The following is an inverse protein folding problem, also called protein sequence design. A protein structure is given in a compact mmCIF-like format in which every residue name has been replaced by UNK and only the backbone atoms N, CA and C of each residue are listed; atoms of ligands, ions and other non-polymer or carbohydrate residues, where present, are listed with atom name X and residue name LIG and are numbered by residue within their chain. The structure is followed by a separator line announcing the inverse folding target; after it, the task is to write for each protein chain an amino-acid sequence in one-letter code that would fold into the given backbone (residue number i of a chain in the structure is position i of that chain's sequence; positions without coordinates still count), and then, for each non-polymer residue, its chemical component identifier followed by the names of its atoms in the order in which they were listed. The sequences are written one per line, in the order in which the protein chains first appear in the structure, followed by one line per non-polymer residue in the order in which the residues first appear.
data_IF_714692799727
#
_entry.id   IF_714692799727
#
_cell.length_a   1.000
_cell.length_b   1.000
_cell.length_c   1.000
_cell.angle_alpha   90.00
_cell.angle_beta   90.00
_cell.angle_gamma   90.00
#
_symmetry.space_group_name_H-M   'P 1'
#
loop_
_entity.id
_entity.type
_entity.pdbx_description
1 polymer ?
#
# COMPACT_ATOMS: atom_id res chain seq x y z
N UNK A 1 -21.29 -7.24 -16.34
CA UNK A 1 -21.50 -6.56 -15.21
C UNK A 1 -19.81 -6.98 -14.47
N UNK A 2 -18.44 -6.07 -14.42
CA UNK A 2 -17.85 -6.56 -13.40
C UNK A 2 -17.42 -5.58 -12.09
N UNK A 3 -18.37 -6.78 -10.95
CA UNK A 3 -18.38 -6.43 -9.65
C UNK A 3 -16.89 -5.77 -9.77
N UNK A 4 -16.68 -4.49 -9.27
CA UNK A 4 -15.43 -3.98 -9.39
C UNK A 4 -15.13 -4.30 -7.65
N UNK A 5 -14.12 -5.63 -7.41
CA UNK A 5 -13.91 -5.93 -6.05
C UNK A 5 -13.56 -4.84 -4.83
N UNK A 6 -13.99 -4.50 -4.24
CA UNK A 6 -14.00 -3.22 -3.10
C UNK A 6 -12.14 -3.87 -2.66
N UNK A 7 -11.33 -2.76 -2.78
CA UNK A 7 -9.81 -2.74 -2.14
C UNK A 7 -10.03 -3.25 -0.90
N UNK A 8 -9.75 -4.91 -0.47
CA UNK A 8 -9.39 -5.18 1.26
C UNK A 8 -8.81 -4.03 1.75
N UNK A 9 -9.35 -3.68 2.71
CA UNK A 9 -8.29 -2.85 3.88
C UNK A 9 -7.72 -4.18 4.52
N UNK A 10 -6.21 -4.18 4.60
CA UNK A 10 -5.35 -4.66 5.50
C UNK A 10 -5.05 -4.09 6.69
N UNK A 11 -4.46 -3.10 6.53
CA UNK A 11 -4.24 -2.69 8.06
C UNK A 11 -4.48 -1.01 7.73
N UNK A 12 -5.00 0.22 9.28
CA UNK A 12 -4.80 1.56 9.03
C UNK A 12 -3.92 1.89 10.40
N UNK A 13 -3.40 2.90 9.99
CA UNK A 13 -2.28 3.25 10.89
C UNK A 13 -1.88 4.87 10.83
N UNK A 14 -2.45 5.50 12.23
CA UNK A 14 -1.96 6.77 11.86
C UNK A 14 -0.83 7.38 11.64
N UNK A 15 -1.12 8.69 10.76
CA UNK A 15 -0.12 9.62 10.07
C UNK A 15 -0.16 11.09 11.03
N UNK A 16 -0.19 11.10 11.88
CA UNK A 16 -0.64 12.47 12.63
C UNK A 16 -2.12 12.41 13.18
N UNK A 17 -2.49 13.85 13.43
CA UNK A 17 -3.20 14.07 14.65
C UNK A 17 -4.99 14.00 13.72
N UNK A 18 -5.41 13.81 12.27
CA UNK A 18 -6.06 13.99 11.62
C UNK A 18 -5.86 13.35 10.43
N UNK A 19 -4.65 12.35 9.76
CA UNK A 19 -4.19 11.71 8.44
C UNK A 19 -4.02 10.13 9.38
N UNK A 20 -4.83 9.25 8.46
CA UNK A 20 -3.94 7.99 8.17
C UNK A 20 -3.82 7.66 7.30
N UNK A 21 -3.01 6.76 7.15
CA UNK A 21 -2.87 5.59 5.99
C UNK A 21 -3.24 4.39 6.36
N UNK A 22 -4.14 3.90 4.80
CA UNK A 22 -4.74 2.59 4.93
C UNK A 22 -4.21 1.97 3.39
N UNK A 23 -3.53 1.05 4.46
CA UNK A 23 -2.74 -0.58 3.11
C UNK A 23 -4.01 -1.32 2.76
N UNK A 24 -3.44 -1.96 1.59
CA UNK A 24 -4.67 -2.58 0.72
C UNK A 24 -4.06 -3.52 0.51
N UNK A 25 -4.59 -5.01 0.31
CA UNK A 25 -3.93 -6.21 -0.07
C UNK A 25 -3.71 -6.53 -1.00
N UNK A 26 -4.06 -5.03 -2.24
CA UNK A 26 -2.75 -5.38 -3.42
C UNK A 26 -1.70 -4.38 -3.40
N UNK A 27 -1.24 -4.56 -2.20
CA UNK A 27 0.06 -3.76 -1.56
C UNK A 27 0.39 -2.14 -2.45
N UNK A 28 -1.22 -1.65 -2.12
CA UNK A 28 -0.87 -0.15 -2.47
C UNK A 28 -1.31 0.24 -0.97
N UNK A 29 -1.32 1.92 -0.72
CA UNK A 29 -1.71 2.63 0.15
C UNK A 29 -2.66 3.54 0.00
N UNK A 30 -3.35 4.42 1.13
CA UNK A 30 -3.86 5.41 0.72
C UNK A 30 -3.81 6.22 2.16
N UNK A 31 -3.13 7.89 1.89
CA UNK A 31 -3.48 8.50 2.75
C UNK A 31 -3.91 9.57 2.53
N UNK A 32 -4.74 9.85 3.27
CA UNK A 32 -5.95 10.39 4.30
C UNK A 32 -6.42 11.07 4.86
N UNK A 33 -7.22 11.78 5.66
CA UNK A 33 -8.39 11.59 6.16
C UNK A 33 -9.56 11.07 5.91
N UNK A 34 -9.94 10.61 4.98
CA UNK A 34 -11.67 10.29 4.25
C UNK A 34 -11.20 9.81 3.21
N UNK A 35 -12.83 9.61 2.38
CA UNK A 35 -12.72 8.82 0.67
C UNK A 35 -11.37 9.67 -0.06
N UNK A 36 -11.25 10.83 0.00
CA UNK A 36 -10.31 11.26 -0.77
C UNK A 36 -9.01 11.39 -0.27
N UNK A 37 -8.29 10.73 -0.71
CA UNK A 37 -6.70 10.57 -0.15
C UNK A 37 -5.43 10.25 -1.43
N UNK A 38 -4.52 10.60 -1.18
CA UNK A 38 -3.23 10.25 -1.83
C UNK A 38 -3.04 9.03 -2.16
N UNK A 39 -3.35 8.50 -3.17
CA UNK A 39 -3.27 6.55 -3.46
C UNK A 39 -1.58 6.43 -3.82
N UNK A 40 -0.69 5.81 -2.98
CA UNK A 40 0.51 5.27 -3.43
C UNK A 40 0.85 4.16 -3.95
N UNK A 41 1.63 3.79 -5.00
CA UNK A 41 1.74 2.60 -5.53
C UNK A 41 2.53 1.86 -4.49
N UNK A 42 2.75 0.52 -4.82
CA UNK A 42 3.69 -0.25 -3.95
C UNK A 42 4.36 0.19 -3.57
N UNK A 43 5.43 0.57 -4.67
CA UNK A 43 7.17 1.15 -4.93
C UNK A 43 7.14 2.11 -3.14
N UNK A 44 6.12 3.36 -3.38
CA UNK A 44 6.45 3.94 -2.39
C UNK A 44 5.04 3.93 -1.43
N UNK A 45 4.18 2.93 -1.18
CA UNK A 45 3.38 2.07 0.32
C UNK A 45 4.55 1.76 1.27
N UNK A 46 5.68 0.82 0.40
CA UNK A 46 6.78 0.67 1.35
C UNK A 46 7.80 1.72 2.25
N UNK A 47 7.33 2.95 2.22
CA UNK A 47 8.07 4.01 2.95
C UNK A 47 6.93 5.04 3.75
N UNK A 48 5.62 4.61 3.28
CA UNK A 48 4.86 4.69 4.17
C UNK A 48 4.56 3.88 5.10
N UNK A 49 4.31 2.64 5.20
CA UNK A 49 5.09 1.13 6.51
C UNK A 49 5.99 1.49 7.02
N UNK A 50 7.20 2.04 6.93
CA UNK A 50 8.39 2.26 7.66
C UNK A 50 7.99 3.28 8.54
N UNK A 51 7.37 4.06 8.05
CA UNK A 51 7.11 5.63 8.42
C UNK A 51 5.95 4.78 10.23
N UNK A 52 5.04 4.38 9.96
CA UNK A 52 3.91 3.61 10.51
C UNK A 52 3.99 2.17 10.82
N UNK A 53 5.58 1.45 11.10
CA UNK A 53 5.61 0.32 11.58
C UNK A 53 5.41 0.13 13.15
N UNK A 54 5.93 1.21 13.76
CA UNK A 54 5.64 1.14 14.89
C UNK A 54 4.62 0.99 15.62
N UNK A 55 3.49 1.63 15.30
CA UNK A 55 2.09 1.86 15.10
C UNK A 55 1.29 0.67 14.82
N UNK A 56 1.99 -0.02 14.09
CA UNK A 56 1.03 -1.85 13.40
C UNK A 56 1.41 -2.28 14.42
N UNK A 57 0.52 -3.16 14.66
CA UNK A 57 0.77 -4.56 15.41
C UNK A 57 1.82 -5.54 14.26
N UNK A 58 2.36 -6.45 15.40
CA UNK A 58 3.49 -7.34 14.56
C UNK A 58 2.76 -8.22 13.31
N UNK A 59 1.71 -8.39 13.60
CA UNK A 59 1.01 -9.01 12.67
C UNK A 59 0.31 -8.80 11.03
N UNK A 60 0.02 -7.04 11.74
CA UNK A 60 -0.25 -6.50 10.39
C UNK A 60 0.89 -5.65 9.43
N UNK A 61 1.87 -5.91 10.38
CA UNK A 61 3.19 -5.60 9.53
C UNK A 61 3.27 -6.52 8.33
N UNK A 62 3.53 -7.40 9.23
CA UNK A 62 3.75 -8.74 8.23
C UNK A 62 2.46 -8.59 7.22
N UNK A 63 1.43 -8.70 7.33
CA UNK A 63 0.63 -9.04 6.05
C UNK A 63 0.70 -7.37 5.14
N UNK A 64 1.13 -6.58 5.50
CA UNK A 64 1.38 -5.18 5.20
C UNK A 64 2.62 -5.57 3.76
N UNK A 65 3.56 -5.95 4.53
CA UNK A 65 5.11 -6.00 3.87
C UNK A 65 4.87 -7.21 2.63
N UNK A 66 4.09 -8.45 3.10
CA UNK A 66 3.85 -8.98 2.04
C UNK A 66 3.08 -9.05 0.78
N UNK A 67 1.86 -8.50 1.15
CA UNK A 67 1.21 -7.82 0.20
C UNK A 67 1.70 -6.37 -0.73
N UNK A 68 2.83 -5.77 0.05
CA UNK A 68 3.74 -4.93 -0.75
C UNK A 68 5.23 -5.63 -1.79
N UNK A 69 5.77 -6.74 -0.41
CA UNK A 69 6.35 -7.60 -2.02
C UNK A 69 5.75 -8.04 -2.94
N UNK A 70 4.47 -8.86 -2.32
CA UNK A 70 3.58 -9.72 -3.69
C UNK A 70 3.70 -8.25 -4.82
N UNK A 71 3.21 -7.35 -4.44
CA UNK A 71 2.82 -6.46 -5.55
C UNK A 71 3.79 -5.46 -6.41
N UNK A 72 5.55 -5.50 -5.90
CA UNK A 72 6.34 -4.91 -6.27
C UNK A 72 7.34 -6.48 -7.76
N UNK A 73 7.08 -7.31 -6.48
CA UNK A 73 8.11 -9.10 -7.37
C UNK A 73 6.49 -9.39 -8.50
N UNK A 74 5.24 -8.89 -8.78
CA UNK A 74 4.60 -9.02 -9.66
C UNK A 74 4.92 -8.74 -11.21
N UNK A 75 4.83 -9.31 -12.57
CA UNK A 75 5.62 -9.41 -13.36
C UNK A 75 5.40 -7.94 -14.01
N UNK A 76 7.51 -8.04 -14.06
CA UNK A 76 7.52 -6.40 -14.57
C UNK A 76 7.05 -6.21 -15.86
N UNK A 77 5.83 -5.19 -16.10
CA UNK A 77 5.65 -4.99 -17.71
C UNK A 77 6.89 -5.29 -18.69
N UNK A 78 6.43 -5.78 -19.69
CA UNK A 78 7.88 -5.40 -20.64
C UNK A 78 8.46 -4.32 -20.94
N UNK A 79 7.06 -3.56 -21.50
CA UNK A 79 7.43 -2.43 -21.67
C UNK A 79 8.38 -0.92 -20.59
N UNK A 80 8.66 -1.50 -18.87
CA UNK A 80 9.00 -1.10 -18.10
C UNK A 80 10.80 -1.57 -17.77
N UNK A 81 10.92 -2.78 -18.56
CA UNK A 81 12.57 -3.29 -19.26
C UNK A 81 12.91 -2.88 -20.28
N UNK A 82 12.67 -1.46 -20.75
CA UNK A 82 13.78 -0.64 -22.01
C UNK A 82 13.64 0.66 -21.78
N UNK A 83 13.69 0.63 -19.98
CA UNK A 83 13.35 2.39 -19.90
C UNK A 83 14.58 3.10 -19.49
N UNK A 84 15.84 1.79 -19.41
CA UNK A 84 17.30 2.77 -18.90
C UNK A 84 17.98 2.48 -20.12
N UNK A 85 18.72 3.38 -20.52
CA UNK A 85 19.71 3.19 -21.03
C UNK A 85 20.96 2.94 -21.19
#
# INVERSE_FOLDING_TARGET
MVAQAQPRVIARAPLGCSLEVTFLADGTAVIGCCQEGLRLPPNEAWYALMLVARLLGREQFQQVKGAIDRAIVGPVPKHMLGLYP
#
